data_IF_963195700383
#
_entry.id   IF_963195700383
#
_cell.length_a   1.000
_cell.length_b   1.000
_cell.length_c   1.000
_cell.angle_alpha   90.00
_cell.angle_beta   90.00
_cell.angle_gamma   90.00
#
_symmetry.space_group_name_H-M   'P 1'
#
loop_
_entity.id
_entity.type
_entity.pdbx_description
1 polymer ?
#
# COMPACT_ATOMS: atom_id res chain seq x y z
N UNK A 1 -9.98 -1.21 -2.78
CA UNK A 1 -8.76 -2.70 -3.10
C UNK A 1 -8.53 -1.63 -1.45
N UNK A 2 -9.17 -1.12 -0.65
CA UNK A 2 -9.14 -0.95 0.54
C UNK A 2 -8.90 -1.99 1.61
N UNK A 3 -7.96 -2.84 1.65
CA UNK A 3 -8.34 -3.67 2.94
C UNK A 3 -8.03 -2.80 4.43
N UNK A 4 -9.12 -2.78 4.98
CA UNK A 4 -9.45 -2.28 6.02
C UNK A 4 -8.52 -0.47 6.33
N UNK A 5 -8.36 0.01 5.32
CA UNK A 5 -7.73 1.83 5.59
C UNK A 5 -8.24 2.65 6.23
N UNK A 6 -10.10 2.76 6.03
CA UNK A 6 -10.86 2.77 7.32
C UNK A 6 -10.81 2.69 8.14
N UNK A 7 -9.96 2.16 9.13
CA UNK A 7 -9.57 2.06 10.76
C UNK A 7 -8.31 2.90 10.96
N UNK A 8 -7.23 3.01 9.53
CA UNK A 8 -6.47 4.54 10.18
C UNK A 8 -7.36 5.63 10.64
N UNK A 9 -6.14 5.94 11.54
CA UNK A 9 -6.66 7.51 12.14
C UNK A 9 -6.04 8.77 10.68
N UNK A 10 -6.68 9.72 10.95
CA UNK A 10 -6.64 10.72 9.93
C UNK A 10 -5.43 10.73 9.74
N UNK A 11 -4.47 11.04 10.60
CA UNK A 11 -2.62 11.42 10.46
C UNK A 11 -2.31 9.85 10.02
N UNK A 12 -2.41 8.41 10.64
CA UNK A 12 -2.18 7.53 9.96
C UNK A 12 -2.11 7.42 8.10
N UNK A 13 -3.62 7.66 7.75
CA UNK A 13 -4.10 7.93 6.48
C UNK A 13 -2.90 8.39 5.77
N UNK A 14 -2.82 9.90 6.47
CA UNK A 14 -1.62 10.62 5.56
C UNK A 14 -0.08 10.39 5.45
N UNK A 15 0.03 9.45 6.13
CA UNK A 15 1.41 9.44 6.41
C UNK A 15 1.57 8.03 5.48
N UNK A 16 0.72 7.44 5.71
CA UNK A 16 0.40 6.02 4.90
C UNK A 16 0.71 6.84 2.81
N UNK A 17 -0.46 7.76 2.75
CA UNK A 17 -0.26 8.07 1.07
C UNK A 17 1.01 8.54 0.77
N UNK A 18 2.11 9.28 2.06
CA UNK A 18 3.16 9.42 1.71
C UNK A 18 4.09 8.34 1.35
N UNK A 19 4.25 7.51 2.30
CA UNK A 19 4.72 6.02 2.53
C UNK A 19 4.51 5.37 0.90
N UNK A 20 2.85 5.36 0.43
CA UNK A 20 3.11 4.99 -0.90
C UNK A 20 3.70 5.54 -1.96
N UNK A 21 3.33 6.56 -1.64
CA UNK A 21 4.13 7.72 -3.08
C UNK A 21 6.01 7.43 -2.60
N UNK A 22 6.24 7.18 -1.57
CA UNK A 22 7.53 6.95 -1.46
C UNK A 22 7.87 5.06 -2.17
N UNK A 23 7.36 4.73 -2.06
CA UNK A 23 6.86 3.28 -2.83
C UNK A 23 7.03 3.42 -3.82
N UNK A 24 6.26 3.72 -4.52
CA UNK A 24 6.26 3.83 -5.94
C UNK A 24 6.61 4.16 -7.02
N UNK A 25 7.60 5.58 -6.47
CA UNK A 25 8.04 6.53 -7.05
C UNK A 25 9.70 5.78 -6.75
N UNK A 26 9.59 4.62 -6.38
CA UNK A 26 10.93 4.83 -5.79
C UNK A 26 12.59 4.15 -6.81
N UNK A 27 11.72 3.71 -8.19
CA UNK A 27 12.87 3.32 -8.76
C UNK A 27 12.36 5.08 -9.65
N UNK A 28 12.06 5.53 -9.83
CA UNK A 28 12.19 7.24 -10.83
C UNK A 28 10.92 8.22 -10.52
N UNK A 29 10.32 8.33 -11.70
CA UNK A 29 9.48 9.22 -11.81
C UNK A 29 8.01 8.45 -12.19
N UNK A 30 6.83 8.95 -11.31
CA UNK A 30 5.92 8.47 -11.44
C UNK A 30 5.17 8.08 -12.31
N UNK A 31 4.75 6.66 -12.64
CA UNK A 31 4.11 6.42 -14.15
C UNK A 31 2.31 7.22 -13.76
N UNK A 32 2.00 7.02 -14.50
CA UNK A 32 0.21 7.05 -14.81
C UNK A 32 -0.29 6.59 -14.16
N UNK A 33 0.18 5.45 -14.47
CA UNK A 33 -0.78 4.32 -13.89
C UNK A 33 -0.50 4.30 -11.98
N UNK A 34 0.46 4.40 -11.70
CA UNK A 34 1.32 5.01 -10.36
C UNK A 34 0.35 5.90 -10.19
N UNK A 35 0.13 7.17 -10.57
CA UNK A 35 -1.19 8.51 -10.14
C UNK A 35 -2.31 7.84 -10.30
N UNK A 36 -2.71 7.27 -10.73
CA UNK A 36 -4.08 6.53 -10.43
C UNK A 36 -4.28 5.39 -9.40
N UNK A 37 -3.20 4.33 -9.47
CA UNK A 37 -3.57 3.90 -7.64
C UNK A 37 -3.11 4.56 -6.36
N UNK A 38 -2.46 5.56 -6.19
CA UNK A 38 -2.26 6.53 -5.26
C UNK A 38 -3.72 7.09 -5.18
N UNK A 39 -4.00 7.86 -6.26
CA UNK A 39 -5.22 8.24 -6.52
C UNK A 39 -6.47 7.61 -5.87
N UNK A 40 -6.45 5.98 -5.92
CA UNK A 40 -7.63 5.38 -6.23
C UNK A 40 -7.25 5.24 -3.89
N UNK A 41 -6.53 4.89 -3.83
CA UNK A 41 -6.44 5.09 -2.40
C UNK A 41 -6.97 5.85 -1.65
N UNK A 42 -6.51 7.36 -2.38
CA UNK A 42 -6.92 8.32 -1.84
C UNK A 42 -8.75 9.02 -1.53
N UNK A 43 -9.17 8.13 -2.74
CA UNK A 43 -10.77 8.12 -3.00
C UNK A 43 -11.19 7.06 -1.46
N UNK A 44 -10.38 6.19 -1.45
CA UNK A 44 -11.42 5.14 -0.63
C UNK A 44 -11.24 5.53 0.68
N UNK A 45 -10.05 6.47 1.22
CA UNK A 45 -10.08 6.66 2.60
C UNK A 45 -10.50 7.72 2.53
N UNK A 46 -11.05 8.75 1.60
CA UNK A 46 -11.91 9.47 2.40
C UNK A 46 -12.02 10.88 2.17
N UNK A 47 -12.82 12.13 1.96
CA UNK A 47 -12.37 13.71 1.54
C UNK A 47 -11.33 14.09 2.39
N UNK A 48 -10.34 13.80 3.19
CA UNK A 48 -9.85 14.59 4.18
C UNK A 48 -7.98 14.22 3.50
N UNK A 49 -8.18 12.76 2.63
CA UNK A 49 -6.90 12.23 2.23
C UNK A 49 -6.74 12.96 1.04
N UNK A 50 -7.97 13.21 -0.24
CA UNK A 50 -8.01 13.95 -1.35
C UNK A 50 -7.59 15.38 -1.03
N UNK A 51 -7.92 15.99 -0.13
CA UNK A 51 -7.42 17.33 0.56
C UNK A 51 -6.07 17.70 0.68
N UNK A 52 -5.57 16.25 1.42
CA UNK A 52 -4.10 16.15 2.21
C UNK A 52 -3.30 16.60 0.92
N UNK A 53 -2.13 17.54 1.62
CA UNK A 53 -0.88 17.79 0.93
C UNK A 53 -0.07 17.35 1.52
N UNK A 54 1.11 16.41 0.37
CA UNK A 54 1.94 15.22 0.64
C UNK A 54 2.75 16.17 1.88
N UNK A 55 3.54 15.49 3.42
CA UNK A 55 4.66 16.03 4.12
C UNK A 55 6.05 16.13 3.80
N UNK A 56 6.42 16.29 4.30
CA UNK A 56 8.01 16.85 4.06
C UNK A 56 8.87 15.39 4.94
N UNK A 57 8.46 14.62 5.57
CA UNK A 57 8.96 13.38 6.39
C UNK A 57 9.78 12.73 5.20
N UNK A 58 10.84 12.68 5.32
CA UNK A 58 11.77 11.45 4.59
C UNK A 58 11.10 9.78 5.06
N UNK A 59 11.74 8.87 3.74
CA UNK A 59 11.41 7.80 3.61
C UNK A 59 11.47 7.15 5.06
N UNK A 60 12.51 7.32 5.37
CA UNK A 60 13.18 6.83 7.10
C UNK A 60 12.46 6.91 8.29
N UNK A 61 11.26 8.38 8.45
CA UNK A 61 10.44 9.03 9.54
C UNK A 61 9.16 8.26 8.95
N UNK A 62 8.82 8.06 7.85
CA UNK A 62 7.58 7.74 7.78
C UNK A 62 7.54 5.97 8.29
N UNK A 63 8.99 5.32 7.67
CA UNK A 63 8.94 3.87 8.10
C UNK A 63 9.08 4.15 10.06
N UNK A 64 9.95 4.94 10.36
CA UNK A 64 10.33 5.05 12.27
C UNK A 64 8.66 5.49 12.58
N UNK A 65 7.85 6.37 12.02
CA UNK A 65 6.36 6.53 12.45
C UNK A 65 5.78 5.23 12.84
N UNK A 66 5.35 4.40 11.46
CA UNK A 66 4.63 3.36 11.54
C UNK A 66 5.34 2.01 12.61
N UNK A 67 6.81 1.50 12.66
CA UNK A 67 7.65 1.09 13.12
C UNK A 67 6.51 1.29 14.88
N UNK A 68 6.37 2.01 15.14
CA UNK A 68 6.19 2.71 16.55
C UNK A 68 4.77 2.55 16.51
N UNK A 69 3.94 2.29 16.14
CA UNK A 69 2.43 1.70 15.80
C UNK A 69 2.23 0.35 16.81
N UNK A 70 0.98 -0.08 16.62
CA UNK A 70 0.43 -1.24 16.81
C UNK A 70 0.53 -2.46 15.66
N UNK A 71 0.55 -3.34 16.69
CA UNK A 71 1.21 -4.87 15.53
C UNK A 71 -0.17 -4.61 14.48
N UNK A 72 -1.19 -4.31 14.94
CA UNK A 72 -2.44 -4.27 14.19
C UNK A 72 -2.24 -3.27 12.75
N UNK A 73 -2.27 -1.99 12.98
CA UNK A 73 -1.71 -0.82 12.56
C UNK A 73 -0.31 -1.34 11.26
N UNK A 74 1.20 -1.73 12.10
CA UNK A 74 1.79 -2.45 11.33
C UNK A 74 1.42 -3.31 9.80
N UNK A 75 0.79 -4.49 10.41
CA UNK A 75 0.00 -5.24 9.46
C UNK A 75 -0.51 -4.64 8.73
N UNK A 76 -1.28 -3.80 8.98
CA UNK A 76 -2.62 -3.37 7.80
C UNK A 76 -1.57 -2.39 6.81
N UNK A 77 -0.79 -1.41 7.15
CA UNK A 77 0.14 -0.70 6.53
C UNK A 77 0.89 -1.56 5.10
N UNK A 78 1.70 -2.50 5.60
CA UNK A 78 2.40 -3.69 4.75
C UNK A 78 1.15 -4.06 4.06
N UNK A 79 -0.04 -4.75 4.62
CA UNK A 79 -1.17 -5.53 3.75
C UNK A 79 -1.11 -4.19 2.47
N UNK A 80 -1.05 -3.48 2.70
CA UNK A 80 -1.84 -1.85 1.74
C UNK A 80 -1.17 -1.87 0.30
N UNK A 81 0.67 -1.69 1.12
CA UNK A 81 1.86 -1.76 0.27
C UNK A 81 1.72 -2.61 -0.19
N UNK A 82 1.74 -3.91 0.17
CA UNK A 82 1.64 -4.89 -1.16
C UNK A 82 0.93 -5.00 -1.89
N UNK A 83 -0.48 -5.10 -1.74
CA UNK A 83 -1.81 -4.30 -2.49
C UNK A 83 -1.32 -3.44 -3.56
N UNK A 84 -0.64 -2.34 -3.69
CA UNK A 84 -0.68 -1.27 -4.31
C UNK A 84 0.39 -1.55 -5.48
N UNK A 85 1.49 -2.65 -5.19
CA UNK A 85 2.48 -2.74 -5.39
C UNK A 85 2.19 -4.53 -6.91
N UNK A 86 1.43 -5.11 -6.17
CA UNK A 86 0.83 -6.29 -6.98
C UNK A 86 -0.17 -5.55 -8.02
N UNK A 87 -0.56 -4.33 -8.31
CA UNK A 87 -1.29 -3.78 -8.91
C UNK A 87 -0.68 -3.98 -10.47
N UNK A 88 -0.06 -3.32 -10.65
CA UNK A 88 0.30 -3.22 -12.39
C UNK A 88 1.63 -4.89 -12.27
N UNK A 89 1.19 -4.76 -13.84
CA UNK A 89 2.15 -6.29 -14.59
C UNK A 89 3.71 -6.21 -14.06
N UNK A 90 4.28 -4.97 -13.51
CA UNK A 90 5.59 -4.58 -13.40
C UNK A 90 5.72 -4.36 -12.21
N UNK A 91 5.91 -5.11 -11.05
CA UNK A 91 6.64 -5.14 -9.87
C UNK A 91 7.82 -5.04 -10.18
N UNK A 92 8.57 -3.92 -9.50
CA UNK A 92 9.86 -3.50 -10.21
C UNK A 92 10.67 -3.94 -8.59
N UNK A 93 12.30 -4.31 -8.74
CA UNK A 93 13.06 -4.66 -8.14
C UNK A 93 12.76 -4.39 -6.76
N UNK A 94 13.08 -2.62 -6.98
CA UNK A 94 13.28 -1.44 -5.97
C UNK A 94 12.09 -1.18 -5.10
N UNK A 95 10.74 -1.62 -5.44
CA UNK A 95 10.03 -1.39 -4.47
C UNK A 95 9.85 -3.04 -4.08
N UNK A 96 10.23 -4.02 -4.90
CA UNK A 96 10.50 -4.91 -3.85
C UNK A 96 11.62 -5.22 -1.94
N UNK A 97 12.68 -4.51 -2.45
CA UNK A 97 13.12 -4.38 -1.48
C UNK A 97 12.95 -3.49 -0.70
N UNK A 98 12.17 -2.39 -1.08
CA UNK A 98 11.77 -1.56 0.11
C UNK A 98 10.51 -2.24 1.16
N UNK A 99 10.31 -2.89 0.17
CA UNK A 99 9.02 -3.43 1.35
C UNK A 99 9.56 -4.51 1.97
N UNK A 100 11.10 -5.33 1.51
CA UNK A 100 11.31 -5.87 2.58
C UNK A 100 12.06 -5.23 3.80
N UNK A 101 12.62 -3.94 3.33
CA UNK A 101 13.20 -2.91 4.39
C UNK A 101 12.24 -2.63 5.77
N UNK A 102 10.99 -1.48 4.83
CA UNK A 102 9.70 -2.05 5.29
C UNK A 102 8.88 -2.98 6.69
N UNK A 103 8.98 -4.33 6.05
CA UNK A 103 8.89 -5.36 6.53
C UNK A 103 9.73 -5.81 8.07
N UNK A 104 11.32 -5.23 7.33
CA UNK A 104 11.82 -5.65 8.42
C UNK A 104 11.80 -4.74 10.04
N UNK A 105 11.91 -3.25 9.41
CA UNK A 105 11.52 -2.35 10.33
C UNK A 105 10.37 -2.39 11.38
N UNK A 106 9.35 -2.90 11.21
CA UNK A 106 7.57 -3.09 11.12
C UNK A 106 8.08 -4.51 11.89
N UNK A 107 8.98 -4.84 12.43
CA UNK A 107 9.16 -6.48 12.99
C UNK A 107 8.31 -7.93 12.60
N UNK A 108 8.00 -7.48 11.18
CA UNK A 108 7.01 -8.42 10.51
C UNK A 108 7.81 -9.83 10.10
N UNK A 109 7.32 -10.76 10.83
CA UNK A 109 8.20 -12.33 10.54
C UNK A 109 7.60 -13.16 9.04
N UNK A 110 8.41 -13.36 7.93
CA UNK A 110 8.53 -13.62 6.78
C UNK A 110 6.90 -14.65 6.72
N UNK A 111 6.95 -15.68 7.45
CA UNK A 111 5.57 -16.21 7.33
C UNK A 111 4.35 -15.61 7.51
N UNK A 112 4.34 -13.70 8.61
CA UNK A 112 3.40 -13.41 8.58
C UNK A 112 3.43 -12.43 7.00
N UNK A 113 4.46 -11.89 6.61
CA UNK A 113 4.07 -11.02 5.26
C UNK A 113 3.46 -12.34 4.02
N UNK A 114 4.47 -13.72 4.34
CA UNK A 114 3.61 -14.84 3.48
C UNK A 114 1.71 -14.60 3.21
N UNK A 115 1.26 -14.45 4.73
CA UNK A 115 -0.08 -14.74 4.80
C UNK A 115 -0.72 -13.34 4.46
N UNK A 116 -0.16 -12.42 4.32
CA UNK A 116 -0.49 -10.99 4.04
C UNK A 116 -0.72 -11.27 2.78
N UNK A 117 0.37 -11.21 1.70
CA UNK A 117 0.36 -11.94 0.61
C UNK A 117 -0.57 -12.72 -0.40
N UNK A 118 -0.87 -13.82 0.46
CA UNK A 118 -2.36 -14.39 0.40
C UNK A 118 -3.24 -13.76 0.35
N UNK A 119 -3.78 -13.36 1.56
CA UNK A 119 -4.99 -12.41 0.80
C UNK A 119 -4.80 -11.24 -0.46
N UNK A 120 -3.83 -11.07 -0.35
CA UNK A 120 -3.97 -9.47 -1.78
C UNK A 120 -4.00 -10.36 -2.74
N UNK A 121 -3.40 -11.78 -2.75
CA UNK A 121 -3.45 -12.64 -4.58
C UNK A 121 -5.03 -13.56 -4.49
N UNK A 122 -5.75 -13.22 -3.01
CA UNK A 122 -7.06 -14.36 -2.80
C UNK A 122 -8.20 -12.75 -3.82
N UNK A 123 -7.83 -11.52 -3.31
CA UNK A 123 -8.83 -10.51 -3.65
C UNK A 123 -8.75 -10.55 -4.61
N UNK A 124 -7.35 -10.31 -5.52
CA UNK A 124 -7.30 -10.10 -7.09
C UNK A 124 -7.55 -11.39 -7.77
N UNK A 125 -7.09 -12.38 -7.44
CA UNK A 125 -8.31 -13.77 -7.89
C UNK A 125 -9.96 -13.24 -8.06
N UNK A 126 -10.08 -13.26 -7.04
CA UNK A 126 -11.85 -13.06 -6.93
C UNK A 126 -12.09 -11.49 -8.04
N UNK A 127 -11.67 -10.81 -7.87
CA UNK A 127 -11.80 -9.12 -8.84
C UNK A 127 -11.69 -9.73 -10.27
N UNK A 128 -11.08 -10.16 -10.88
CA UNK A 128 -10.66 -10.90 -12.11
C UNK A 128 -11.25 -12.10 -12.63
N UNK A 129 -11.59 -13.05 -11.36
CA UNK A 129 -13.26 -13.71 -11.71
C UNK A 129 -14.49 -13.30 -11.96
N UNK A 130 -14.91 -12.06 -11.04
CA UNK A 130 -16.08 -11.40 -11.27
C UNK A 130 -16.04 -10.29 -12.45
N UNK A 131 -14.77 -10.01 -12.89
CA UNK A 131 -14.32 -9.23 -14.24
C UNK A 131 -15.01 -10.10 -15.20
N UNK A 132 -14.45 -11.15 -15.60
CA UNK A 132 -14.71 -12.29 -16.15
C UNK A 132 -16.41 -12.34 -16.44
N UNK A 133 -16.72 -12.72 -15.13
CA UNK A 133 -18.39 -13.19 -15.55
C UNK A 133 -19.57 -12.41 -15.61
N UNK A 134 -18.71 -10.64 -15.34
CA UNK A 134 -19.55 -9.53 -15.92
C UNK A 134 -19.39 -9.09 -17.29
N UNK A 135 -18.10 -10.19 -17.79
CA UNK A 135 -18.07 -9.44 -19.46
C UNK A 135 -18.57 -10.38 -20.55
N UNK A 136 -18.45 -12.09 -19.58
CA UNK A 136 -19.30 -13.13 -20.72
C UNK A 136 -20.70 -13.02 -21.04
N UNK A 137 -21.01 -12.83 -22.20
CA UNK A 137 -21.92 -12.30 -23.42
C UNK A 137 -22.96 -13.44 -22.75
#
# INVERSE_FOLDING_TARGET
MDMFLSLLSKEEKFYFIDLLQKLMFVDGEASELELQIINRFRHEMGDDVLKYKQSNLSLEKLIEYFAGKSKATRNLVLLNLIAASLYDEWYSVEEHFLIEEIQKAFDISDKKKQELMKIVYAERDLREKAKRILVEP
#
